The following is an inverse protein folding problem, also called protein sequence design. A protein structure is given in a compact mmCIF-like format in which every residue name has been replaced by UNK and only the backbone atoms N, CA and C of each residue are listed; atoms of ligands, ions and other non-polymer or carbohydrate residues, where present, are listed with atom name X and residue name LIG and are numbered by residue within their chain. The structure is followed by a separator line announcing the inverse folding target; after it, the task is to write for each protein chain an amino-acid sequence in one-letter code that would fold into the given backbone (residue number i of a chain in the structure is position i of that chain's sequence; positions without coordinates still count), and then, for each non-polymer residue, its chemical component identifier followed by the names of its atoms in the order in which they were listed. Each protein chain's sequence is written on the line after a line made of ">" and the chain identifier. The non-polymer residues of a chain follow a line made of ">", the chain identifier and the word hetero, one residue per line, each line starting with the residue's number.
data_IF_147829798072
#
_entry.id   IF_147829798072
#
_cell.length_a   1.000
_cell.length_b   1.000
_cell.length_c   1.000
_cell.angle_alpha   90.00
_cell.angle_beta   90.00
_cell.angle_gamma   90.00
#
_symmetry.space_group_name_H-M   'P 1'
#
loop_
_entity.id
_entity.type
_entity.pdbx_description
1 polymer ?
2 non-polymer ?
3 non-polymer ?
4 non-polymer ?
5 water ?
#
# COMPACT_ATOMS: atom_id res chain seq x y z
N UNK A 1 -1.74 28.32 10.94
CA UNK A 1 -0.95 27.08 11.18
C UNK A 1 0.55 27.33 11.10
N UNK A 2 1.29 26.48 11.80
CA UNK A 2 2.73 26.63 11.95
C UNK A 2 3.47 25.42 11.37
N UNK A 3 4.09 25.57 10.21
CA UNK A 3 4.87 24.48 9.60
C UNK A 3 6.30 24.46 10.05
N UNK A 4 6.77 23.27 10.43
CA UNK A 4 8.14 23.11 10.94
C UNK A 4 8.70 21.81 10.38
N UNK A 5 10.03 21.68 10.38
CA UNK A 5 10.60 20.41 9.93
C UNK A 5 10.67 19.46 11.10
N UNK A 6 10.21 18.23 10.92
CA UNK A 6 10.32 17.26 12.03
C UNK A 6 10.47 15.86 11.51
N UNK A 7 10.97 14.99 12.39
CA UNK A 7 11.07 13.58 12.04
C UNK A 7 9.70 12.94 12.26
N UNK A 8 9.11 12.49 11.16
CA UNK A 8 7.77 11.88 11.22
C UNK A 8 7.73 10.61 12.09
N UNK A 9 8.82 9.84 12.04
CA UNK A 9 8.88 8.62 12.89
C UNK A 9 8.99 8.90 14.36
N UNK A 10 9.70 9.97 14.71
CA UNK A 10 9.72 10.43 16.09
C UNK A 10 8.31 10.77 16.58
N UNK A 11 7.50 11.36 15.70
CA UNK A 11 6.15 11.77 16.09
C UNK A 11 5.27 10.53 16.26
N UNK A 12 5.39 9.61 15.32
CA UNK A 12 4.65 8.33 15.45
C UNK A 12 4.98 7.65 16.78
N UNK A 13 6.26 7.60 17.17
CA UNK A 13 6.61 6.95 18.43
C UNK A 13 6.06 7.69 19.66
N UNK A 14 6.04 9.01 19.58
CA UNK A 14 5.47 9.86 20.64
C UNK A 14 3.98 9.54 20.85
N UNK A 15 3.30 9.30 19.74
CA UNK A 15 1.87 8.95 19.80
C UNK A 15 1.73 7.53 20.38
N UNK A 16 2.59 6.58 19.97
CA UNK A 16 2.57 5.24 20.56
C UNK A 16 2.72 5.30 22.09
N UNK A 17 3.66 6.12 22.56
CA UNK A 17 3.89 6.23 23.99
C UNK A 17 2.63 6.66 24.73
N UNK A 18 1.87 7.60 24.13
CA UNK A 18 0.57 7.99 24.68
C UNK A 18 -0.37 6.80 24.88
N UNK A 19 -0.31 5.83 23.95
CA UNK A 19 -1.24 4.68 23.97
C UNK A 19 -0.66 3.40 24.54
N UNK A 20 0.63 3.40 24.90
CA UNK A 20 1.32 2.18 25.26
C UNK A 20 0.60 1.39 26.38
N UNK A 21 0.14 2.10 27.41
CA UNK A 21 -0.46 1.45 28.58
C UNK A 21 -1.78 0.78 28.15
N UNK A 22 -2.58 1.53 27.41
CA UNK A 22 -3.89 1.04 26.92
C UNK A 22 -3.73 -0.15 26.01
N UNK A 23 -2.80 -0.05 25.05
CA UNK A 23 -2.48 -1.16 24.14
C UNK A 23 -2.09 -2.44 24.90
N UNK A 24 -1.18 -2.30 25.86
CA UNK A 24 -0.80 -3.45 26.67
C UNK A 24 -1.95 -4.00 27.53
N UNK A 25 -2.74 -3.13 28.14
CA UNK A 25 -3.89 -3.49 29.01
C UNK A 25 -4.87 -4.35 28.20
N UNK A 26 -5.00 -3.99 26.93
CA UNK A 26 -5.98 -4.64 26.04
C UNK A 26 -5.42 -5.86 25.34
N UNK A 27 -4.14 -6.14 25.60
CA UNK A 27 -3.46 -7.26 25.02
C UNK A 27 -3.41 -7.20 23.49
N UNK A 28 -3.17 -5.99 22.98
CA UNK A 28 -3.09 -5.76 21.54
C UNK A 28 -1.65 -5.91 21.08
N UNK A 29 -1.48 -6.65 20.00
CA UNK A 29 -0.17 -6.80 19.38
C UNK A 29 0.06 -5.57 18.49
N UNK A 30 1.07 -4.77 18.81
CA UNK A 30 1.34 -3.54 18.06
C UNK A 30 2.70 -3.61 17.39
N UNK A 31 2.81 -3.15 16.15
CA UNK A 31 4.12 -3.00 15.52
C UNK A 31 4.19 -1.76 14.65
N UNK A 32 5.37 -1.16 14.62
CA UNK A 32 5.62 0.02 13.80
C UNK A 32 6.89 -0.26 13.00
N UNK A 33 6.80 -0.10 11.70
CA UNK A 33 7.94 -0.24 10.81
C UNK A 33 8.08 0.96 9.88
N UNK A 34 9.32 1.32 9.56
CA UNK A 34 9.56 2.40 8.59
C UNK A 34 10.58 1.96 7.55
N UNK A 35 10.50 2.56 6.36
CA UNK A 35 11.55 2.29 5.35
C UNK A 35 12.66 3.33 5.36
N UNK A 36 12.56 4.30 6.27
CA UNK A 36 13.60 5.33 6.41
C UNK A 36 13.52 5.93 7.80
N UNK A 37 14.45 5.57 8.67
CA UNK A 37 14.44 6.09 10.04
C UNK A 37 14.49 7.61 10.13
N UNK A 38 15.21 8.25 9.21
CA UNK A 38 15.32 9.73 9.22
C UNK A 38 14.31 10.32 8.24
N UNK A 39 13.04 9.99 8.43
CA UNK A 39 12.02 10.49 7.54
C UNK A 39 11.55 11.84 8.03
N UNK A 40 11.85 12.88 7.27
CA UNK A 40 11.53 14.22 7.75
C UNK A 40 10.56 14.86 6.80
N UNK A 41 9.67 15.67 7.36
CA UNK A 41 8.73 16.43 6.56
C UNK A 41 8.66 17.85 7.12
N UNK A 42 8.17 18.77 6.31
CA UNK A 42 7.74 20.08 6.76
C UNK A 42 6.22 20.07 6.72
N UNK A 43 5.64 20.17 7.90
CA UNK A 43 4.19 20.12 8.10
C UNK A 43 3.82 20.74 9.44
N UNK A 44 2.52 20.84 9.73
CA UNK A 44 2.14 21.29 11.05
C UNK A 44 2.16 20.13 12.01
N UNK A 45 3.20 20.05 12.86
CA UNK A 45 3.34 18.92 13.76
C UNK A 45 2.16 18.70 14.72
N UNK A 46 1.61 19.77 15.27
CA UNK A 46 0.47 19.63 16.17
C UNK A 46 -0.72 18.95 15.48
N UNK A 47 -0.96 19.34 14.24
CA UNK A 47 -2.12 18.92 13.47
C UNK A 47 -1.92 17.48 13.00
N UNK A 48 -0.71 17.19 12.54
CA UNK A 48 -0.42 15.81 12.15
C UNK A 48 -0.50 14.89 13.36
N UNK A 49 -0.04 15.35 14.55
CA UNK A 49 -0.18 14.59 15.76
C UNK A 49 -1.68 14.28 16.06
N UNK A 50 -2.55 15.26 15.83
CA UNK A 50 -4.00 15.08 16.08
C UNK A 50 -4.53 13.94 15.20
N UNK A 51 -4.10 13.90 13.94
CA UNK A 51 -4.56 12.86 12.99
C UNK A 51 -4.04 11.51 13.50
N UNK A 52 -2.74 11.42 13.81
CA UNK A 52 -2.21 10.15 14.35
C UNK A 52 -2.92 9.64 15.60
N UNK A 53 -3.20 10.54 16.56
CA UNK A 53 -3.85 10.16 17.79
C UNK A 53 -5.24 9.63 17.43
N UNK A 54 -5.94 10.32 16.54
CA UNK A 54 -7.28 9.90 16.16
C UNK A 54 -7.27 8.52 15.48
N UNK A 55 -6.33 8.29 14.57
CA UNK A 55 -6.26 7.00 13.91
C UNK A 55 -5.87 5.86 14.85
N UNK A 56 -4.95 6.12 15.78
CA UNK A 56 -4.57 5.06 16.71
C UNK A 56 -5.72 4.74 17.68
N UNK A 57 -6.38 5.78 18.18
CA UNK A 57 -7.56 5.61 19.04
C UNK A 57 -8.63 4.77 18.32
N UNK A 58 -8.90 5.12 17.06
CA UNK A 58 -9.91 4.35 16.30
C UNK A 58 -9.47 2.90 16.06
N UNK A 59 -8.18 2.69 15.74
CA UNK A 59 -7.64 1.32 15.55
C UNK A 59 -7.84 0.45 16.82
N UNK A 60 -7.53 1.03 17.98
CA UNK A 60 -7.68 0.32 19.27
C UNK A 60 -9.15 -0.04 19.52
N UNK A 61 -10.05 0.92 19.33
CA UNK A 61 -11.47 0.67 19.56
C UNK A 61 -11.96 -0.41 18.60
N UNK A 62 -11.54 -0.31 17.34
CA UNK A 62 -11.95 -1.28 16.30
C UNK A 62 -11.43 -2.69 16.50
N UNK A 63 -10.20 -2.82 16.97
CA UNK A 63 -9.59 -4.13 17.00
C UNK A 63 -9.98 -4.83 18.33
N UNK A 64 -10.21 -4.02 19.36
CA UNK A 64 -10.60 -4.48 20.69
C UNK A 64 -9.55 -5.33 21.42
N UNK A 65 -9.97 -5.92 22.54
CA UNK A 65 -9.11 -6.86 23.29
C UNK A 65 -8.52 -7.95 22.40
N UNK A 66 -7.23 -8.22 22.61
CA UNK A 66 -6.48 -9.26 21.87
C UNK A 66 -6.29 -8.96 20.39
N UNK A 67 -6.50 -7.70 20.01
CA UNK A 67 -6.42 -7.31 18.60
C UNK A 67 -5.00 -7.05 18.12
N UNK A 68 -4.87 -6.41 16.96
CA UNK A 68 -3.56 -6.17 16.35
C UNK A 68 -3.60 -4.85 15.58
N UNK A 69 -2.50 -4.11 15.67
CA UNK A 69 -2.37 -2.83 15.00
C UNK A 69 -0.98 -2.80 14.40
N UNK A 70 -0.87 -2.38 13.14
CA UNK A 70 0.43 -2.18 12.52
C UNK A 70 0.47 -0.81 11.91
N UNK A 71 1.51 -0.04 12.19
CA UNK A 71 1.68 1.28 11.54
C UNK A 71 2.90 1.16 10.63
N UNK A 72 2.82 1.70 9.41
CA UNK A 72 4.06 1.80 8.59
C UNK A 72 4.24 3.26 8.15
N UNK A 73 5.48 3.73 8.02
CA UNK A 73 5.71 5.00 7.36
C UNK A 73 6.65 4.73 6.19
N UNK A 74 6.34 5.36 5.07
CA UNK A 74 7.12 5.14 3.84
C UNK A 74 7.51 6.43 3.17
N UNK A 75 8.76 6.43 2.72
CA UNK A 75 9.36 7.58 2.09
C UNK A 75 9.14 7.46 0.60
N UNK A 76 8.34 8.35 0.06
CA UNK A 76 8.02 8.31 -1.37
C UNK A 76 8.71 9.48 -2.06
N UNK A 77 8.47 9.68 -3.35
CA UNK A 77 9.31 10.67 -4.06
C UNK A 77 9.06 12.04 -3.44
N UNK A 78 7.90 12.62 -3.70
CA UNK A 78 7.67 13.99 -3.25
C UNK A 78 6.76 14.01 -2.02
N UNK A 79 6.58 12.83 -1.42
CA UNK A 79 5.57 12.70 -0.36
C UNK A 79 5.94 11.63 0.65
N UNK A 80 5.19 11.54 1.76
CA UNK A 80 5.33 10.41 2.68
C UNK A 80 3.97 9.77 2.86
N UNK A 81 3.97 8.48 3.20
CA UNK A 81 2.70 7.75 3.37
C UNK A 81 2.75 7.10 4.74
N UNK A 82 1.67 7.28 5.49
CA UNK A 82 1.57 6.59 6.79
C UNK A 82 0.32 5.73 6.72
N UNK A 83 0.46 4.47 7.10
CA UNK A 83 -0.65 3.52 7.04
C UNK A 83 -0.87 3.00 8.44
N UNK A 84 -2.14 2.96 8.89
CA UNK A 84 -2.46 2.49 10.24
C UNK A 84 -3.46 1.37 10.05
N UNK A 85 -3.05 0.13 10.29
CA UNK A 85 -3.94 -1.01 10.06
C UNK A 85 -4.36 -1.65 11.40
N UNK A 86 -5.58 -2.17 11.45
CA UNK A 86 -6.01 -2.93 12.62
C UNK A 86 -6.70 -4.20 12.13
N UNK A 87 -6.54 -5.27 12.87
CA UNK A 87 -7.35 -6.45 12.57
C UNK A 87 -8.78 -6.10 13.03
N UNK A 88 -9.74 -6.55 12.25
CA UNK A 88 -11.14 -6.34 12.57
C UNK A 88 -12.00 -6.53 11.32
N UNK A 89 -13.32 -6.38 11.48
CA UNK A 89 -14.23 -6.62 10.35
C UNK A 89 -14.03 -5.49 9.30
N UNK A 90 -14.25 -5.80 8.01
CA UNK A 90 -14.06 -4.79 6.97
C UNK A 90 -15.06 -3.66 7.04
N UNK A 91 -14.68 -2.49 6.52
CA UNK A 91 -15.66 -1.41 6.42
C UNK A 91 -16.53 -1.72 5.21
N UNK A 92 -17.86 -1.69 5.39
CA UNK A 92 -18.76 -1.94 4.25
C UNK A 92 -18.58 -0.86 3.18
N UNK A 93 -18.66 -1.26 1.92
CA UNK A 93 -18.35 -0.38 0.79
C UNK A 93 -19.16 0.93 0.86
N UNK A 94 -20.43 0.84 1.25
CA UNK A 94 -21.29 2.03 1.35
C UNK A 94 -20.88 3.05 2.42
N UNK A 95 -20.02 2.65 3.36
CA UNK A 95 -19.61 3.52 4.47
C UNK A 95 -18.18 4.10 4.33
N UNK A 96 -17.45 3.65 3.32
CA UNK A 96 -16.05 4.05 3.16
C UNK A 96 -15.80 5.55 3.06
N UNK A 97 -16.67 6.27 2.35
CA UNK A 97 -16.55 7.72 2.30
C UNK A 97 -17.43 8.41 3.34
N UNK A 98 -18.60 7.83 3.61
CA UNK A 98 -19.50 8.40 4.62
C UNK A 98 -18.86 8.55 6.02
N UNK A 99 -17.96 7.65 6.43
CA UNK A 99 -17.29 7.80 7.71
C UNK A 99 -16.49 9.13 7.84
N UNK A 100 -16.18 9.75 6.70
CA UNK A 100 -15.40 11.00 6.71
C UNK A 100 -16.30 12.26 6.73
N UNK A 101 -17.62 12.06 6.77
CA UNK A 101 -18.56 13.19 6.77
C UNK A 101 -18.67 13.77 8.19
N UNK A 102 -18.81 15.11 8.31
CA UNK A 102 -19.02 15.75 9.63
C UNK A 102 -20.29 15.25 10.33
N UNK A 103 -21.17 14.62 9.56
CA UNK A 103 -22.40 14.10 10.11
C UNK A 103 -22.57 12.60 10.08
N UNK A 104 -21.45 11.88 10.01
CA UNK A 104 -21.42 10.49 10.42
C UNK A 104 -21.34 10.43 11.93
N UNK A 105 -22.28 9.72 12.55
CA UNK A 105 -22.33 9.68 14.01
C UNK A 105 -23.05 8.44 14.54
N UNK A 106 -23.22 7.47 13.65
CA UNK A 106 -23.59 6.09 13.98
C UNK A 106 -22.41 5.36 14.64
N UNK A 107 -21.58 6.11 15.36
CA UNK A 107 -20.40 5.56 16.04
C UNK A 107 -20.31 5.97 17.53
N UNK A 108 -20.16 4.97 18.38
CA UNK A 108 -20.09 5.18 19.82
C UNK A 108 -18.84 4.57 20.44
N UNK A 109 -19.04 3.55 21.28
CA UNK A 109 -18.12 3.25 22.39
C UNK A 109 -17.77 4.54 23.13
N UNK A 110 -18.67 5.52 23.04
CA UNK A 110 -18.55 6.81 23.74
C UNK A 110 -18.04 7.98 22.92
N UNK A 111 -17.38 7.70 21.79
CA UNK A 111 -16.66 8.74 21.00
C UNK A 111 -17.03 8.77 19.50
N UNK A 112 -17.11 9.96 18.92
CA UNK A 112 -17.24 10.11 17.46
C UNK A 112 -15.95 9.73 16.75
N UNK A 113 -16.01 9.44 15.45
CA UNK A 113 -14.84 8.91 14.71
C UNK A 113 -13.76 9.96 14.44
N UNK A 114 -14.14 11.24 14.37
CA UNK A 114 -13.21 12.36 14.12
C UNK A 114 -12.63 12.48 12.72
N UNK A 115 -13.09 11.65 11.79
CA UNK A 115 -12.42 11.56 10.51
C UNK A 115 -12.62 12.77 9.59
N UNK A 116 -13.72 13.51 9.75
CA UNK A 116 -13.88 14.72 8.93
C UNK A 116 -12.80 15.75 9.27
N UNK A 117 -12.42 15.82 10.54
CA UNK A 117 -11.36 16.74 10.91
C UNK A 117 -10.00 16.19 10.42
N UNK A 118 -9.78 14.88 10.53
CA UNK A 118 -8.55 14.29 9.93
C UNK A 118 -8.43 14.64 8.46
N UNK A 119 -9.53 14.50 7.71
CA UNK A 119 -9.53 14.87 6.30
C UNK A 119 -9.21 16.35 6.08
N UNK A 120 -9.80 17.22 6.88
CA UNK A 120 -9.51 18.67 6.79
C UNK A 120 -8.00 18.95 6.94
N UNK A 121 -7.42 18.31 7.95
CA UNK A 121 -5.98 18.41 8.25
C UNK A 121 -5.14 17.86 7.09
N UNK A 122 -5.42 16.62 6.68
CA UNK A 122 -4.58 16.03 5.66
C UNK A 122 -4.74 16.66 4.27
N UNK A 123 -5.99 16.85 3.85
CA UNK A 123 -6.28 17.26 2.49
C UNK A 123 -6.31 18.80 2.36
N UNK A 124 -7.07 19.47 3.21
CA UNK A 124 -7.17 20.92 3.11
C UNK A 124 -5.92 21.67 3.59
N UNK A 125 -5.43 21.30 4.77
CA UNK A 125 -4.33 22.06 5.37
C UNK A 125 -3.00 21.64 4.79
N UNK A 126 -2.86 20.34 4.46
CA UNK A 126 -1.58 19.85 3.93
C UNK A 126 -1.51 19.45 2.44
N UNK A 127 -2.67 19.43 1.76
CA UNK A 127 -2.73 19.10 0.33
C UNK A 127 -2.43 17.65 -0.01
N UNK A 128 -2.66 16.79 0.99
CA UNK A 128 -2.49 15.35 0.85
C UNK A 128 -3.80 14.63 0.63
N UNK A 129 -3.81 13.35 0.94
CA UNK A 129 -5.00 12.53 0.78
C UNK A 129 -5.09 11.52 1.91
N UNK A 130 -6.30 11.28 2.38
CA UNK A 130 -6.55 10.25 3.41
C UNK A 130 -7.71 9.38 2.94
N UNK A 131 -7.53 8.07 3.05
CA UNK A 131 -8.59 7.13 2.66
C UNK A 131 -8.48 5.85 3.50
N UNK A 132 -9.43 4.93 3.27
CA UNK A 132 -9.41 3.63 3.95
C UNK A 132 -9.54 2.50 2.90
N UNK A 133 -8.98 1.35 3.23
CA UNK A 133 -9.15 0.12 2.44
C UNK A 133 -9.27 -1.03 3.42
N UNK A 134 -9.86 -2.10 2.92
CA UNK A 134 -9.91 -3.37 3.65
C UNK A 134 -8.79 -4.27 3.19
N UNK A 135 -8.01 -4.82 4.12
CA UNK A 135 -6.95 -5.72 3.74
C UNK A 135 -6.59 -6.61 4.90
N UNK A 136 -6.13 -7.78 4.51
CA UNK A 136 -5.55 -8.77 5.44
C UNK A 136 -6.36 -9.02 6.71
N UNK A 137 -7.67 -9.18 6.56
CA UNK A 137 -8.52 -9.50 7.72
C UNK A 137 -8.62 -8.31 8.67
N UNK A 138 -8.56 -7.12 8.07
CA UNK A 138 -8.69 -5.90 8.86
C UNK A 138 -8.84 -4.69 7.95
N UNK A 139 -8.52 -3.53 8.50
CA UNK A 139 -8.84 -2.26 7.84
C UNK A 139 -7.60 -1.38 8.00
N UNK A 140 -7.30 -0.62 6.95
CA UNK A 140 -6.19 0.30 7.02
C UNK A 140 -6.72 1.69 6.72
N UNK A 141 -6.16 2.66 7.43
CA UNK A 141 -6.36 4.07 7.10
C UNK A 141 -5.00 4.57 6.65
N UNK A 142 -4.97 5.23 5.51
CA UNK A 142 -3.71 5.67 4.94
C UNK A 142 -3.78 7.17 4.72
N UNK A 143 -2.72 7.89 5.08
CA UNK A 143 -2.64 9.26 4.59
C UNK A 143 -1.32 9.49 3.91
N UNK A 144 -1.35 10.39 2.93
CA UNK A 144 -0.10 10.85 2.30
C UNK A 144 -0.10 12.34 2.42
N UNK A 145 1.06 12.90 2.71
CA UNK A 145 1.22 14.37 2.64
C UNK A 145 2.49 14.67 1.84
N UNK A 146 2.48 15.82 1.14
CA UNK A 146 3.70 16.29 0.46
C UNK A 146 4.79 16.47 1.49
N UNK A 147 6.03 16.22 1.10
CA UNK A 147 7.15 16.35 2.01
C UNK A 147 7.35 17.79 2.43
N UNK A 148 6.94 18.72 1.57
CA UNK A 148 7.00 20.16 1.89
C UNK A 148 5.78 20.78 1.28
N UNK A 149 5.30 21.90 1.86
CA UNK A 149 4.19 22.66 1.25
C UNK A 149 4.46 23.06 -0.21
N UNK A 150 5.73 23.18 -0.57
CA UNK A 150 6.16 23.52 -1.93
C UNK A 150 6.09 22.35 -2.95
N UNK A 151 5.98 21.12 -2.43
CA UNK A 151 5.82 19.92 -3.28
C UNK A 151 4.35 19.47 -3.36
N UNK A 152 3.47 20.38 -2.97
CA UNK A 152 2.03 20.16 -3.00
C UNK A 152 1.52 20.19 -4.45
N UNK B 1 22.76 -11.82 -17.51
CA UNK B 1 22.43 -10.61 -16.69
C UNK B 1 22.85 -9.34 -17.45
N UNK B 2 21.87 -8.60 -17.95
CA UNK B 2 22.13 -7.44 -18.76
C UNK B 2 21.26 -6.29 -18.27
N UNK B 3 21.86 -5.38 -17.51
CA UNK B 3 21.12 -4.25 -16.98
C UNK B 3 21.09 -3.14 -18.02
N UNK B 4 19.89 -2.59 -18.26
CA UNK B 4 19.73 -1.43 -19.14
C UNK B 4 18.74 -0.46 -18.51
N UNK B 5 18.78 0.80 -18.92
CA UNK B 5 17.78 1.76 -18.47
C UNK B 5 16.59 1.68 -19.43
N UNK B 6 15.38 1.53 -18.88
CA UNK B 6 14.18 1.49 -19.71
C UNK B 6 13.03 2.11 -18.91
N UNK B 7 11.98 2.50 -19.63
CA UNK B 7 10.79 3.00 -18.99
C UNK B 7 9.91 1.83 -18.53
N UNK B 8 9.79 1.68 -17.22
CA UNK B 8 9.03 0.56 -16.64
C UNK B 8 7.57 0.57 -17.06
N UNK B 9 6.99 1.76 -17.19
CA UNK B 9 5.59 1.82 -17.66
C UNK B 9 5.39 1.30 -19.09
N UNK B 10 6.36 1.58 -19.94
CA UNK B 10 6.32 1.06 -21.29
C UNK B 10 6.41 -0.47 -21.32
N UNK B 11 7.18 -1.05 -20.39
CA UNK B 11 7.28 -2.50 -20.32
C UNK B 11 5.92 -3.08 -19.85
N UNK B 12 5.30 -2.44 -18.86
CA UNK B 12 3.97 -2.87 -18.35
C UNK B 12 2.97 -2.86 -19.50
N UNK B 13 2.96 -1.77 -20.31
CA UNK B 13 2.11 -1.66 -21.50
C UNK B 13 2.40 -2.81 -22.48
N UNK B 14 3.68 -3.08 -22.72
CA UNK B 14 4.07 -4.16 -23.59
C UNK B 14 3.49 -5.50 -23.11
N UNK B 15 3.49 -5.71 -21.80
CA UNK B 15 2.96 -6.97 -21.25
C UNK B 15 1.44 -7.00 -21.38
N UNK B 16 0.79 -5.87 -21.11
CA UNK B 16 -0.67 -5.79 -21.38
C UNK B 16 -1.02 -6.16 -22.82
N UNK B 17 -0.23 -5.67 -23.77
CA UNK B 17 -0.49 -5.96 -25.21
C UNK B 17 -0.46 -7.47 -25.44
N UNK B 18 0.41 -8.18 -24.73
CA UNK B 18 0.50 -9.64 -24.86
C UNK B 18 -0.79 -10.33 -24.41
N UNK B 19 -1.44 -9.75 -23.39
CA UNK B 19 -2.64 -10.35 -22.81
C UNK B 19 -3.95 -9.68 -23.22
N UNK B 20 -3.87 -8.61 -24.02
CA UNK B 20 -5.03 -7.80 -24.40
C UNK B 20 -6.18 -8.65 -24.95
N UNK B 21 -5.88 -9.55 -25.88
CA UNK B 21 -6.92 -10.36 -26.53
C UNK B 21 -7.64 -11.23 -25.48
N UNK B 22 -6.84 -11.89 -24.65
CA UNK B 22 -7.37 -12.79 -23.62
C UNK B 22 -8.21 -12.01 -22.59
N UNK B 23 -7.70 -10.87 -22.14
CA UNK B 23 -8.46 -10.00 -21.23
C UNK B 23 -9.82 -9.58 -21.83
N UNK B 24 -9.82 -9.25 -23.13
CA UNK B 24 -11.02 -8.76 -23.84
C UNK B 24 -12.06 -9.87 -23.98
N UNK B 25 -11.57 -11.04 -24.36
CA UNK B 25 -12.37 -12.26 -24.48
C UNK B 25 -13.06 -12.68 -23.19
N UNK B 26 -12.39 -12.45 -22.08
CA UNK B 26 -12.94 -12.81 -20.78
C UNK B 26 -13.75 -11.67 -20.14
N UNK B 27 -13.86 -10.57 -20.87
CA UNK B 27 -14.56 -9.34 -20.42
C UNK B 27 -14.03 -8.85 -19.07
N UNK B 28 -12.73 -9.06 -18.81
CA UNK B 28 -12.07 -8.62 -17.56
C UNK B 28 -11.84 -7.11 -17.61
N UNK B 29 -12.23 -6.40 -16.54
CA UNK B 29 -12.02 -4.96 -16.43
C UNK B 29 -10.55 -4.81 -16.11
N UNK B 30 -9.87 -4.02 -16.91
CA UNK B 30 -8.43 -3.79 -16.66
C UNK B 30 -8.17 -2.31 -16.48
N UNK B 31 -7.41 -1.95 -15.46
CA UNK B 31 -6.90 -0.59 -15.45
C UNK B 31 -5.45 -0.53 -14.98
N UNK B 32 -4.80 0.56 -15.36
CA UNK B 32 -3.41 0.82 -15.05
C UNK B 32 -3.29 2.26 -14.60
N UNK B 33 -2.58 2.48 -13.50
CA UNK B 33 -2.34 3.85 -13.01
C UNK B 33 -0.88 3.97 -12.64
N UNK B 34 -0.31 5.15 -12.88
CA UNK B 34 1.08 5.37 -12.45
C UNK B 34 1.18 6.75 -11.85
N UNK B 35 2.14 6.95 -10.93
CA UNK B 35 2.38 8.29 -10.35
C UNK B 35 3.57 9.01 -10.97
N UNK B 36 4.11 8.42 -12.03
CA UNK B 36 5.16 9.02 -12.83
C UNK B 36 5.19 8.34 -14.18
N UNK B 37 4.78 9.07 -15.22
CA UNK B 37 4.74 8.55 -16.60
C UNK B 37 6.05 8.01 -17.13
N UNK B 38 7.10 8.81 -16.99
CA UNK B 38 8.43 8.36 -17.40
C UNK B 38 9.17 7.81 -16.18
N UNK B 39 8.88 6.54 -15.91
CA UNK B 39 9.38 5.86 -14.73
C UNK B 39 10.53 4.99 -15.21
N UNK B 40 11.74 5.53 -15.09
CA UNK B 40 12.95 4.87 -15.57
C UNK B 40 13.55 4.03 -14.47
N UNK B 41 14.01 2.84 -14.84
CA UNK B 41 14.75 1.97 -13.93
C UNK B 41 15.94 1.42 -14.72
N UNK B 42 16.99 1.03 -14.01
CA UNK B 42 18.04 0.20 -14.62
C UNK B 42 17.86 -1.18 -14.03
N UNK B 43 17.60 -2.14 -14.90
CA UNK B 43 17.27 -3.45 -14.45
C UNK B 43 17.45 -4.36 -15.63
N UNK B 44 17.26 -5.65 -15.42
CA UNK B 44 17.31 -6.56 -16.55
C UNK B 44 15.90 -6.68 -17.12
N UNK B 45 15.71 -6.02 -18.26
CA UNK B 45 14.35 -5.90 -18.83
C UNK B 45 13.73 -7.25 -19.17
N UNK B 46 14.52 -8.18 -19.71
CA UNK B 46 14.03 -9.51 -20.04
C UNK B 46 13.43 -10.22 -18.82
N UNK B 47 14.13 -10.10 -17.72
CA UNK B 47 13.79 -10.77 -16.46
C UNK B 47 12.61 -10.08 -15.76
N UNK B 48 12.62 -8.76 -15.73
CA UNK B 48 11.47 -8.04 -15.16
C UNK B 48 10.24 -8.34 -16.01
N UNK B 49 10.37 -8.40 -17.33
CA UNK B 49 9.26 -8.78 -18.22
C UNK B 49 8.69 -10.16 -17.85
N UNK B 50 9.58 -11.12 -17.57
CA UNK B 50 9.12 -12.47 -17.15
C UNK B 50 8.27 -12.42 -15.88
N UNK B 51 8.68 -11.59 -14.92
CA UNK B 51 7.94 -11.42 -13.67
C UNK B 51 6.56 -10.85 -13.98
N UNK B 52 6.52 -9.76 -14.73
CA UNK B 52 5.24 -9.15 -15.11
C UNK B 52 4.29 -10.14 -15.82
N UNK B 53 4.82 -10.89 -16.77
CA UNK B 53 4.04 -11.86 -17.54
C UNK B 53 3.46 -12.91 -16.57
N UNK B 54 4.30 -13.39 -15.64
CA UNK B 54 3.86 -14.41 -14.70
C UNK B 54 2.75 -13.86 -13.81
N UNK B 55 2.92 -12.62 -13.34
CA UNK B 55 1.91 -12.07 -12.46
C UNK B 55 0.57 -11.83 -13.17
N UNK B 56 0.62 -11.33 -14.42
CA UNK B 56 -0.60 -11.03 -15.17
C UNK B 56 -1.35 -12.34 -15.52
N UNK B 57 -0.57 -13.33 -15.97
CA UNK B 57 -1.12 -14.66 -16.25
C UNK B 57 -1.88 -15.19 -15.03
N UNK B 58 -1.21 -15.22 -13.87
CA UNK B 58 -1.84 -15.70 -12.62
C UNK B 58 -3.11 -14.90 -12.26
N UNK B 59 -3.02 -13.57 -12.37
CA UNK B 59 -4.19 -12.72 -12.12
C UNK B 59 -5.39 -13.05 -13.02
N UNK B 60 -5.13 -13.24 -14.31
CA UNK B 60 -6.19 -13.57 -15.25
C UNK B 60 -6.87 -14.90 -14.85
N UNK B 61 -6.07 -15.90 -14.55
CA UNK B 61 -6.58 -17.23 -14.21
C UNK B 61 -7.41 -17.18 -12.93
N UNK B 62 -6.88 -16.48 -11.93
CA UNK B 62 -7.54 -16.32 -10.62
C UNK B 62 -8.85 -15.53 -10.70
N UNK B 63 -8.87 -14.44 -11.48
CA UNK B 63 -10.03 -13.56 -11.53
C UNK B 63 -11.24 -14.06 -12.35
N UNK B 64 -11.00 -14.78 -13.45
CA UNK B 64 -12.09 -15.31 -14.30
C UNK B 64 -12.90 -14.36 -15.16
N UNK B 65 -13.93 -14.89 -15.84
CA UNK B 65 -14.76 -14.04 -16.70
C UNK B 65 -15.36 -12.90 -15.91
N UNK B 66 -15.44 -11.73 -16.54
CA UNK B 66 -16.01 -10.58 -15.90
C UNK B 66 -15.23 -10.17 -14.64
N UNK B 67 -13.99 -10.65 -14.54
CA UNK B 67 -13.12 -10.33 -13.41
C UNK B 67 -12.52 -8.94 -13.55
N UNK B 68 -11.55 -8.66 -12.68
CA UNK B 68 -11.01 -7.30 -12.54
C UNK B 68 -9.53 -7.38 -12.20
N UNK B 69 -8.73 -6.59 -12.92
CA UNK B 69 -7.28 -6.52 -12.69
C UNK B 69 -6.86 -5.06 -12.69
N UNK B 70 -6.05 -4.67 -11.71
CA UNK B 70 -5.52 -3.31 -11.67
C UNK B 70 -4.03 -3.44 -11.47
N UNK B 71 -3.29 -2.69 -12.28
CA UNK B 71 -1.84 -2.58 -12.09
C UNK B 71 -1.49 -1.13 -11.74
N UNK B 72 -0.68 -0.92 -10.72
CA UNK B 72 -0.18 0.43 -10.40
C UNK B 72 1.34 0.41 -10.39
N UNK B 73 1.94 1.49 -10.80
CA UNK B 73 3.39 1.66 -10.64
C UNK B 73 3.63 2.96 -9.90
N UNK B 74 4.61 2.93 -8.99
CA UNK B 74 4.85 4.07 -8.12
C UNK B 74 6.34 4.35 -8.04
N UNK B 75 6.64 5.65 -8.10
CA UNK B 75 8.00 6.16 -7.91
C UNK B 75 8.27 6.38 -6.42
N UNK B 76 9.21 5.63 -5.88
CA UNK B 76 9.52 5.81 -4.46
C UNK B 76 10.92 6.43 -4.34
N UNK B 77 11.36 7.01 -5.46
CA UNK B 77 12.65 7.70 -5.68
C UNK B 77 13.92 6.85 -5.54
N UNK B 78 14.05 6.11 -4.44
CA UNK B 78 15.14 5.13 -4.30
C UNK B 78 14.81 3.78 -4.98
N UNK B 79 13.51 3.50 -5.11
CA UNK B 79 13.03 2.24 -5.63
C UNK B 79 11.74 2.52 -6.40
N UNK B 80 11.29 1.53 -7.17
CA UNK B 80 9.98 1.64 -7.83
C UNK B 80 9.15 0.48 -7.34
N UNK B 81 7.83 0.66 -7.27
CA UNK B 81 6.95 -0.42 -6.79
C UNK B 81 5.89 -0.71 -7.87
N UNK B 82 5.68 -1.99 -8.18
CA UNK B 82 4.59 -2.39 -9.09
C UNK B 82 3.64 -3.28 -8.31
N UNK B 83 2.35 -2.95 -8.34
CA UNK B 83 1.32 -3.74 -7.69
C UNK B 83 0.37 -4.31 -8.75
N UNK B 84 0.13 -5.62 -8.68
CA UNK B 84 -0.78 -6.30 -9.62
C UNK B 84 -1.91 -6.92 -8.78
N UNK B 85 -3.10 -6.32 -8.86
CA UNK B 85 -4.25 -6.77 -8.07
C UNK B 85 -5.29 -7.44 -8.97
N UNK B 86 -5.94 -8.49 -8.46
CA UNK B 86 -7.06 -9.15 -9.16
C UNK B 86 -8.19 -9.41 -8.18
N UNK B 87 -9.43 -9.19 -8.61
CA UNK B 87 -10.56 -9.66 -7.81
C UNK B 87 -10.47 -11.18 -7.80
N UNK B 88 -10.80 -11.81 -6.67
CA UNK B 88 -10.68 -13.27 -6.57
C UNK B 88 -10.55 -13.76 -5.16
N UNK B 89 -10.46 -15.09 -4.99
CA UNK B 89 -10.43 -15.62 -3.63
C UNK B 89 -9.12 -15.28 -2.94
N UNK B 90 -9.15 -15.10 -1.61
CA UNK B 90 -7.92 -14.74 -0.91
C UNK B 90 -6.92 -15.89 -0.86
N UNK B 91 -5.65 -15.55 -0.69
CA UNK B 91 -4.61 -16.56 -0.51
C UNK B 91 -4.59 -16.91 0.98
N UNK B 92 -4.84 -18.21 1.30
CA UNK B 92 -4.80 -18.62 2.71
C UNK B 92 -3.56 -18.14 3.44
N UNK B 93 -3.74 -17.70 4.69
CA UNK B 93 -2.64 -17.20 5.52
C UNK B 93 -1.41 -18.12 5.52
N UNK B 94 -1.69 -19.43 5.53
CA UNK B 94 -0.68 -20.47 5.69
C UNK B 94 0.20 -20.62 4.44
N UNK B 95 -0.21 -20.01 3.34
CA UNK B 95 0.52 -20.17 2.08
C UNK B 95 1.20 -18.87 1.63
N UNK B 96 1.02 -17.80 2.42
CA UNK B 96 1.46 -16.43 2.06
C UNK B 96 2.94 -16.36 1.60
N UNK B 97 3.81 -17.10 2.29
CA UNK B 97 5.22 -17.17 1.89
C UNK B 97 5.51 -18.47 1.15
N UNK B 98 4.77 -19.52 1.49
CA UNK B 98 4.99 -20.81 0.86
C UNK B 98 4.75 -20.83 -0.64
N UNK B 99 3.84 -20.01 -1.15
CA UNK B 99 3.58 -19.99 -2.58
C UNK B 99 4.82 -19.56 -3.36
N UNK B 100 5.76 -18.89 -2.68
CA UNK B 100 7.03 -18.46 -3.28
C UNK B 100 8.14 -19.50 -3.17
N UNK B 101 7.90 -20.57 -2.42
CA UNK B 101 8.96 -21.57 -2.22
C UNK B 101 9.05 -22.58 -3.36
N UNK B 102 10.27 -22.91 -3.80
CA UNK B 102 10.40 -23.93 -4.85
C UNK B 102 9.92 -25.33 -4.43
N UNK B 103 9.71 -25.53 -3.13
CA UNK B 103 9.12 -26.77 -2.63
C UNK B 103 7.58 -26.86 -2.82
N UNK B 104 6.93 -25.70 -2.99
CA UNK B 104 5.47 -25.58 -3.07
C UNK B 104 4.85 -26.33 -4.26
N UNK B 105 3.77 -27.06 -3.99
CA UNK B 105 3.13 -27.92 -4.98
C UNK B 105 1.59 -27.89 -4.90
N UNK B 106 0.94 -28.15 -6.04
CA UNK B 106 -0.53 -28.21 -6.18
C UNK B 106 -1.26 -27.00 -5.60
N UNK B 113 2.71 -18.83 -11.85
CA UNK B 113 2.94 -19.30 -10.50
C UNK B 113 4.36 -19.83 -10.34
N UNK B 114 5.22 -19.56 -11.34
CA UNK B 114 6.67 -19.68 -11.20
C UNK B 114 7.12 -18.60 -10.24
N UNK B 115 6.45 -18.56 -9.09
CA UNK B 115 6.68 -17.52 -8.09
C UNK B 115 8.04 -17.63 -7.45
N UNK B 116 8.57 -18.85 -7.31
CA UNK B 116 9.95 -18.98 -6.85
C UNK B 116 10.93 -18.28 -7.77
N UNK B 117 10.72 -18.41 -9.09
CA UNK B 117 11.57 -17.70 -10.04
C UNK B 117 11.29 -16.20 -9.97
N UNK B 118 10.01 -15.80 -9.85
CA UNK B 118 9.71 -14.36 -9.65
C UNK B 118 10.49 -13.81 -8.47
N UNK B 119 10.45 -14.51 -7.33
CA UNK B 119 11.24 -14.06 -6.21
C UNK B 119 12.75 -14.05 -6.48
N UNK B 120 13.25 -15.10 -7.13
CA UNK B 120 14.63 -15.15 -7.55
C UNK B 120 14.99 -13.89 -8.36
N UNK B 121 14.17 -13.54 -9.34
CA UNK B 121 14.45 -12.37 -10.17
C UNK B 121 14.43 -11.06 -9.38
N UNK B 122 13.35 -10.86 -8.65
CA UNK B 122 13.18 -9.61 -7.92
C UNK B 122 14.19 -9.45 -6.79
N UNK B 123 14.34 -10.50 -5.96
CA UNK B 123 15.10 -10.41 -4.72
C UNK B 123 16.59 -10.74 -4.92
N UNK B 124 16.86 -11.80 -5.66
CA UNK B 124 18.23 -12.30 -5.82
C UNK B 124 18.92 -11.52 -6.97
N UNK B 125 18.25 -11.39 -8.12
CA UNK B 125 18.87 -10.65 -9.22
C UNK B 125 18.83 -9.12 -9.12
N UNK B 126 17.77 -8.55 -8.52
CA UNK B 126 17.62 -7.06 -8.47
C UNK B 126 17.69 -6.42 -7.07
N UNK B 127 17.80 -7.24 -6.03
CA UNK B 127 17.96 -6.76 -4.65
C UNK B 127 16.69 -6.10 -4.09
N UNK B 128 15.55 -6.53 -4.61
CA UNK B 128 14.25 -5.99 -4.22
C UNK B 128 13.48 -6.91 -3.31
N UNK B 129 12.15 -6.83 -3.39
CA UNK B 129 11.28 -7.59 -2.50
C UNK B 129 10.02 -7.90 -3.26
N UNK B 130 9.50 -9.10 -3.08
CA UNK B 130 8.18 -9.41 -3.65
C UNK B 130 7.33 -10.10 -2.59
N UNK B 131 6.04 -9.78 -2.60
CA UNK B 131 5.12 -10.33 -1.59
C UNK B 131 3.68 -10.20 -2.05
N UNK B 132 2.77 -10.78 -1.26
CA UNK B 132 1.36 -10.76 -1.59
C UNK B 132 0.56 -10.30 -0.36
N UNK B 133 -0.54 -9.64 -0.62
CA UNK B 133 -1.49 -9.37 0.45
C UNK B 133 -2.88 -9.59 -0.09
N UNK B 134 -3.81 -9.90 0.81
CA UNK B 134 -5.21 -9.94 0.46
C UNK B 134 -5.79 -8.53 0.68
N UNK B 135 -6.46 -7.99 -0.34
CA UNK B 135 -6.95 -6.62 -0.31
C UNK B 135 -8.30 -6.61 -0.99
N UNK B 136 -9.25 -5.96 -0.34
CA UNK B 136 -10.59 -5.80 -0.82
C UNK B 136 -11.10 -7.23 -1.19
N UNK B 137 -11.82 -7.40 -2.25
CA UNK B 137 -12.29 -8.74 -2.56
C UNK B 137 -11.31 -9.47 -3.49
N UNK B 138 -10.02 -9.37 -3.17
CA UNK B 138 -9.00 -10.00 -4.04
C UNK B 138 -7.62 -10.07 -3.46
N UNK B 139 -6.63 -10.10 -4.36
CA UNK B 139 -5.25 -10.37 -4.00
C UNK B 139 -4.36 -9.45 -4.77
N UNK B 140 -3.37 -8.88 -4.09
CA UNK B 140 -2.31 -8.18 -4.77
C UNK B 140 -0.96 -8.88 -4.67
N UNK B 141 -0.21 -8.89 -5.77
CA UNK B 141 1.23 -9.19 -5.73
C UNK B 141 2.01 -7.89 -5.95
N UNK B 142 2.99 -7.63 -5.09
CA UNK B 142 3.70 -6.35 -5.16
C UNK B 142 5.17 -6.68 -5.27
N UNK B 143 5.85 -6.02 -6.19
CA UNK B 143 7.32 -6.07 -6.16
C UNK B 143 7.91 -4.70 -6.14
N UNK B 144 9.07 -4.59 -5.50
CA UNK B 144 9.84 -3.36 -5.58
C UNK B 144 11.27 -3.72 -5.99
N UNK B 145 11.87 -2.86 -6.79
CA UNK B 145 13.30 -3.01 -7.10
C UNK B 145 13.96 -1.64 -6.96
N UNK B 146 15.27 -1.61 -6.63
CA UNK B 146 15.98 -0.34 -6.59
C UNK B 146 15.93 0.31 -7.98
N UNK B 147 15.88 1.63 -8.03
CA UNK B 147 15.88 2.30 -9.31
C UNK B 147 17.15 2.02 -10.13
N UNK B 148 18.27 1.83 -9.41
CA UNK B 148 19.55 1.46 -10.02
C UNK B 148 20.25 0.42 -9.13
N UNK B 149 20.99 -0.52 -9.73
CA UNK B 149 21.81 -1.40 -8.90
C UNK B 149 23.00 -0.64 -8.26
N UNK B 150 23.78 -1.32 -7.43
CA UNK B 150 25.10 -0.80 -7.02
C UNK B 150 26.22 -1.83 -7.22
#
# INVERSE_FOLDING_TARGET
>A
MEFTEFNLNELIREVYVLFEEKIRKMNIDFCFETDNEDLRVEADRTRIKQVLINLVQNAIEATGENGKIKITSEDMYTKVRVSVWNSGPPIPEELKEKIFSPFFTTKTQGTGLGLSICRKIIEDEHGGKIWTENRENGVVFIFEIPKTPEKR
>B
MEFTEFNLNELIREVYVLFEEKIRKMNIDFCFETDNEDLRVEADRTRIKQVLINLVQNAIEATGENGKIKITSEDMYTKVRVSVWNSGPPIPEELKEKIFSPFFTTKTQGTGLGLSICRKIIEDEHGGKIWTENRENGVVFIFEIPKTPEKR
#
